data_IF_770466299213
#
_entry.id   IF_770466299213
#
_cell.length_a   1.000
_cell.length_b   1.000
_cell.length_c   1.000
_cell.angle_alpha   90.00
_cell.angle_beta   90.00
_cell.angle_gamma   90.00
#
_symmetry.space_group_name_H-M   'P 1'
#
loop_
_entity.id
_entity.type
_entity.pdbx_description
1 polymer ?
#
# COMPACT_ATOMS: atom_id res chain seq x y z
N UNK A 1 10.87 -13.42 -12.56
CA UNK A 1 11.24 -12.04 -12.08
C UNK A 1 12.18 -12.13 -10.39
N UNK A 2 12.71 -11.33 -10.49
CA UNK A 2 13.57 -11.08 -8.87
C UNK A 2 12.75 -10.08 -8.49
N UNK A 3 12.86 -9.74 -7.08
CA UNK A 3 11.66 -8.62 -6.22
C UNK A 3 12.39 -7.19 -6.59
N UNK A 4 13.45 -7.19 -6.77
CA UNK A 4 13.72 -5.98 -7.47
C UNK A 4 13.01 -5.26 -8.93
N UNK A 5 12.89 -6.12 -9.83
CA UNK A 5 12.23 -5.75 -11.28
C UNK A 5 10.75 -5.89 -10.87
N UNK A 6 10.67 -6.39 -9.82
CA UNK A 6 8.66 -6.76 -9.24
C UNK A 6 8.94 -4.95 -8.71
N UNK A 7 9.33 -4.60 -8.22
CA UNK A 7 9.11 -3.21 -7.10
C UNK A 7 9.48 -1.87 -8.56
N UNK A 8 9.90 -2.40 -8.94
CA UNK A 8 10.31 -1.62 -10.16
C UNK A 8 8.82 -1.36 -11.27
N UNK A 9 8.12 -2.41 -11.55
CA UNK A 9 7.33 -2.37 -12.18
C UNK A 9 6.02 -1.89 -11.77
N UNK A 10 5.72 -2.09 -9.98
CA UNK A 10 4.66 -1.40 -9.05
C UNK A 10 5.14 0.12 -9.10
N UNK A 11 6.33 0.59 -9.02
CA UNK A 11 6.22 2.04 -8.75
C UNK A 11 6.08 2.88 -9.97
N UNK A 12 6.32 2.16 -11.53
CA UNK A 12 6.06 2.78 -12.58
C UNK A 12 4.65 2.61 -12.99
N UNK A 13 3.48 1.66 -12.42
CA UNK A 13 2.08 1.68 -12.61
C UNK A 13 1.61 2.31 -11.70
N UNK A 14 2.03 3.25 -10.33
CA UNK A 14 1.62 4.27 -9.94
C UNK A 14 2.25 5.71 -10.30
N UNK A 15 3.24 5.66 -11.14
CA UNK A 15 3.43 6.62 -11.86
C UNK A 15 2.59 7.67 -13.38
N UNK A 16 2.42 5.86 -13.90
CA UNK A 16 1.77 6.26 -15.12
C UNK A 16 -0.04 5.66 -15.84
N UNK A 17 -0.16 4.81 -14.76
CA UNK A 17 -1.63 4.79 -14.56
C UNK A 17 -2.49 6.28 -14.42
N UNK A 18 -3.47 5.66 -15.35
CA UNK A 18 -4.65 7.34 -15.29
C UNK A 18 -5.20 7.36 -14.32
N UNK A 19 -5.03 6.51 -13.34
CA UNK A 19 -6.09 6.65 -11.88
C UNK A 19 -4.91 6.00 -10.73
N UNK A 20 -5.55 6.18 -9.75
CA UNK A 20 -4.87 5.13 -8.42
C UNK A 20 -5.93 3.86 -8.36
N UNK A 21 -7.08 4.32 -8.76
CA UNK A 21 -7.59 2.86 -9.28
C UNK A 21 -6.94 1.88 -9.99
N UNK A 22 -6.49 2.25 -11.23
CA UNK A 22 -5.81 1.55 -12.14
C UNK A 22 -4.48 0.95 -11.63
N UNK A 23 -3.49 1.82 -11.17
CA UNK A 23 -2.72 1.33 -10.47
C UNK A 23 -2.65 0.23 -8.97
N UNK A 24 -3.79 0.15 -8.70
CA UNK A 24 -4.20 -0.18 -7.48
C UNK A 24 -5.19 -2.16 -8.30
N UNK A 25 -5.54 -2.02 -9.37
CA UNK A 25 -5.88 -2.98 -10.14
C UNK A 25 -4.32 -4.19 -10.87
N UNK A 26 -3.39 -3.15 -11.40
CA UNK A 26 -2.83 -3.30 -11.45
C UNK A 26 -1.54 -4.27 -10.37
N UNK A 27 -1.62 -3.42 -9.47
CA UNK A 27 -0.65 -3.91 -8.46
C UNK A 27 -1.36 -5.02 -7.97
N UNK A 28 -2.96 -5.31 -7.62
CA UNK A 28 -3.50 -6.26 -7.03
C UNK A 28 -3.26 -7.52 -7.86
N UNK A 29 -3.25 -7.76 -9.12
CA UNK A 29 -2.95 -8.60 -10.44
C UNK A 29 -1.72 -9.26 -10.27
N UNK A 30 -0.51 -8.32 -10.27
CA UNK A 30 0.91 -8.53 -10.09
C UNK A 30 1.22 -9.22 -8.48
N UNK A 31 0.34 -9.30 -7.80
CA UNK A 31 1.17 -9.21 -6.21
C UNK A 31 0.31 -10.16 -5.86
N UNK A 32 -1.41 -10.78 -6.58
CA UNK A 32 -2.19 -11.67 -6.46
C UNK A 32 -1.79 -13.00 -7.00
N UNK A 33 -0.31 -13.11 -8.10
CA UNK A 33 -0.02 -14.30 -8.90
C UNK A 33 1.15 -13.64 -9.44
N UNK A 34 1.71 -13.12 -8.72
CA UNK A 34 3.28 -13.12 -9.00
C UNK A 34 4.05 -14.29 -9.82
N UNK A 35 3.48 -15.39 -9.62
CA UNK A 35 4.32 -16.69 -10.67
C UNK A 35 3.49 -16.44 -11.81
N UNK A 36 2.69 -15.60 -12.26
CA UNK A 36 2.10 -15.56 -13.50
C UNK A 36 2.58 -14.11 -14.32
N UNK A 37 3.35 -13.59 -13.67
CA UNK A 37 3.39 -11.92 -13.87
C UNK A 37 4.51 -12.43 -15.20
N UNK A 38 4.74 -13.53 -15.70
CA UNK A 38 5.40 -13.18 -17.30
C UNK A 38 4.86 -13.27 -18.66
N UNK A 39 3.19 -13.08 -17.87
CA UNK A 39 2.23 -12.81 -19.48
C UNK A 39 2.50 -11.66 -20.12
N UNK A 40 2.88 -11.67 -21.21
CA UNK A 40 3.45 -10.66 -22.37
C UNK A 40 2.21 -9.72 -22.32
N UNK A 41 1.12 -10.16 -22.31
CA UNK A 41 -0.34 -9.04 -22.67
C UNK A 41 -0.16 -7.94 -21.58
N UNK A 42 0.00 -8.25 -19.86
CA UNK A 42 -0.06 -7.52 -19.13
C UNK A 42 0.98 -6.17 -18.80
N UNK A 43 2.15 -6.58 -19.42
CA UNK A 43 3.29 -5.90 -19.17
C UNK A 43 3.74 -5.32 -20.10
N UNK A 44 3.51 -5.36 -21.33
CA UNK A 44 4.00 -4.23 -22.48
C UNK A 44 3.92 -2.86 -22.41
N UNK A 45 3.47 -2.58 -21.59
CA UNK A 45 3.27 -0.53 -21.57
C UNK A 45 4.17 -0.04 -20.12
N UNK A 46 4.24 -1.00 -19.22
CA UNK A 46 4.76 -0.89 -17.76
C UNK A 46 6.26 -1.23 -18.06
N UNK A 47 6.69 -2.08 -18.83
CA UNK A 47 7.89 -2.57 -19.09
C UNK A 47 9.18 -1.73 -19.80
N UNK A 48 8.64 -0.56 -20.28
CA UNK A 48 9.49 -0.07 -20.78
C UNK A 48 10.24 1.25 -19.73
N UNK A 49 8.84 1.68 -18.76
CA UNK A 49 9.72 2.21 -17.88
C UNK A 49 10.17 1.29 -16.63
N UNK A 50 10.05 0.19 -16.02
CA UNK A 50 10.64 -0.51 -15.34
C UNK A 50 11.79 -1.08 -15.96
N UNK A 51 12.70 -0.68 -17.31
CA UNK A 51 13.58 -1.44 -17.61
C UNK A 51 14.53 -0.06 -17.48
N UNK A 52 13.92 1.36 -17.61
CA UNK A 52 14.35 2.76 -17.79
C UNK A 52 15.66 3.35 -16.88
N UNK A 53 15.88 4.22 -17.01
CA UNK A 53 16.48 5.20 -16.00
C UNK A 53 15.32 5.38 -15.01
N UNK A 54 14.33 6.04 -15.19
CA UNK A 54 13.42 5.94 -14.86
C UNK A 54 12.82 5.20 -13.71
N UNK A 55 12.17 4.32 -14.06
CA UNK A 55 12.37 2.94 -13.55
C UNK A 55 13.43 3.05 -11.91
N UNK A 56 14.29 3.07 -12.24
CA UNK A 56 15.30 3.02 -11.26
C UNK A 56 15.30 4.03 -10.14
N UNK A 57 15.07 5.53 -10.97
CA UNK A 57 14.95 6.51 -10.04
C UNK A 57 13.70 6.86 -9.22
N UNK A 58 12.49 6.22 -9.77
CA UNK A 58 11.13 5.56 -9.18
C UNK A 58 11.79 4.64 -7.94
N UNK A 59 12.22 3.85 -8.09
CA UNK A 59 12.46 2.85 -6.97
C UNK A 59 12.97 3.49 -5.60
N UNK A 60 14.40 4.26 -6.27
CA UNK A 60 15.14 4.86 -5.37
C UNK A 60 14.31 5.78 -4.19
N UNK A 61 13.56 6.64 -4.86
CA UNK A 61 12.48 7.37 -4.04
C UNK A 61 11.52 6.82 -3.52
N UNK A 62 11.24 5.52 -3.90
CA UNK A 62 10.35 4.51 -2.61
C UNK A 62 11.02 3.84 -1.45
N UNK A 63 12.11 3.47 -1.70
CA UNK A 63 13.31 3.50 -0.55
C UNK A 63 13.26 4.43 0.13
N UNK A 64 14.25 5.85 -0.28
CA UNK A 64 13.96 7.02 0.32
C UNK A 64 12.57 7.28 1.31
N UNK A 65 11.25 7.37 0.69
CA UNK A 65 10.25 6.87 1.33
C UNK A 65 9.86 6.07 2.77
N UNK A 66 10.49 4.64 2.11
CA UNK A 66 10.20 3.75 2.70
C UNK A 66 11.14 4.15 4.41
N UNK A 67 12.41 4.75 4.01
CA UNK A 67 13.42 5.06 5.48
C UNK A 67 12.69 6.47 5.92
N UNK A 68 12.03 7.50 5.55
CA UNK A 68 11.70 8.38 6.26
C UNK A 68 10.31 8.02 7.16
N UNK A 69 9.81 7.09 6.15
CA UNK A 69 8.74 6.43 7.18
C UNK A 69 8.80 5.20 8.42
N UNK A 70 10.60 5.12 8.46
CA UNK A 70 10.58 3.89 9.30
C UNK A 70 10.73 2.51 9.33
N UNK A 71 10.16 2.80 7.89
CA UNK A 71 9.56 0.78 7.54
C UNK A 71 10.29 0.15 6.97
N UNK A 72 11.10 -0.57 8.27
CA UNK A 72 12.81 -1.43 8.28
C UNK A 72 11.99 -2.59 8.16
N UNK A 73 10.76 -3.28 8.38
CA UNK A 73 10.07 -4.34 7.71
C UNK A 73 9.12 -4.42 6.67
N UNK A 74 8.87 -5.12 5.98
CA UNK A 74 7.81 -5.80 5.11
C UNK A 74 7.09 -6.76 5.54
N UNK A 75 5.68 -6.20 5.91
CA UNK A 75 5.01 -5.85 5.58
C UNK A 75 4.86 -4.28 7.00
N UNK A 76 5.03 -3.12 6.61
CA UNK A 76 4.74 -2.05 7.93
C UNK A 76 3.48 -1.48 7.51
N UNK A 77 2.45 -1.43 7.65
CA UNK A 77 1.13 -0.80 8.04
C UNK A 77 1.57 0.76 9.26
N UNK A 78 1.01 1.88 8.05
CA UNK A 78 0.94 2.55 8.88
C UNK A 78 -0.52 3.48 8.90
N UNK A 79 -1.09 4.06 10.24
CA UNK A 79 -2.11 5.36 9.79
C UNK A 79 -2.00 6.21 10.25
N UNK A 80 -2.34 7.23 10.28
CA UNK A 80 -2.12 8.59 11.00
C UNK A 80 -0.42 8.79 11.05
N UNK A 81 0.32 8.54 10.24
CA UNK A 81 1.75 8.43 10.59
C UNK A 81 2.08 7.50 11.80
N UNK A 82 1.24 6.71 12.34
CA UNK A 82 1.64 5.39 12.89
C UNK A 82 1.88 4.04 12.96
N UNK A 83 2.70 3.38 13.43
CA UNK A 83 2.86 1.91 12.90
C UNK A 83 1.37 1.47 13.79
N UNK A 84 0.52 0.53 12.87
CA UNK A 84 -0.39 0.03 12.79
C UNK A 84 -0.39 -1.28 13.17
N UNK A 85 0.20 -2.20 12.41
CA UNK A 85 1.07 -3.49 12.32
C UNK A 85 2.41 -3.60 11.46
N UNK A 86 3.26 -5.17 11.47
CA UNK A 86 4.20 -4.80 11.07
C UNK A 86 3.93 -6.47 11.11
N UNK A 87 4.31 -7.05 10.29
CA UNK A 87 4.53 -8.71 9.53
C UNK A 87 5.98 -9.01 9.41
N UNK A 88 6.21 -9.64 10.54
CA UNK A 88 7.53 -10.28 10.35
C UNK A 88 7.95 -11.86 10.60
N UNK A 89 8.65 -11.93 10.46
CA UNK A 89 9.20 -13.59 10.06
C UNK A 89 7.72 -14.46 9.82
N UNK A 90 6.87 -13.72 9.10
CA UNK A 90 5.59 -14.32 8.36
C UNK A 90 4.22 -14.26 9.27
N UNK A 91 4.75 -13.52 10.50
CA UNK A 91 3.51 -13.03 11.49
C UNK A 91 3.23 -12.03 11.73
N UNK A 92 2.18 -11.51 11.84
CA UNK A 92 1.48 -10.29 12.12
C UNK A 92 1.91 -9.69 13.72
N UNK A 93 2.52 -8.70 14.07
CA UNK A 93 3.08 -7.98 15.33
C UNK A 93 2.24 -6.76 15.52
N UNK A 94 0.83 -6.93 15.74
CA UNK A 94 -0.02 -6.19 16.05
C UNK A 94 -0.44 -5.77 17.25
N UNK A 95 -0.68 -4.09 17.87
CA UNK A 95 -1.36 -3.94 18.86
C UNK A 95 -2.70 -4.50 18.98
N UNK A 96 -3.31 -4.59 20.72
CA UNK A 96 -4.35 -5.50 20.58
C UNK A 96 -5.43 -4.58 20.44
N UNK A 97 -6.35 -5.24 18.89
CA UNK A 97 -7.68 -4.65 18.44
C UNK A 97 -7.01 -4.41 17.06
N UNK A 98 -5.64 -4.09 16.72
CA UNK A 98 -5.20 -3.79 15.54
C UNK A 98 -4.76 -4.58 14.26
N UNK A 99 -5.42 -5.90 15.01
CA UNK A 99 -4.86 -7.09 13.96
C UNK A 99 -6.42 -7.52 13.18
N UNK A 100 -7.50 -6.86 14.04
CA UNK A 100 -8.68 -7.38 13.19
C UNK A 100 -8.96 -6.15 12.26
N UNK A 101 -9.36 -6.54 11.43
CA UNK A 101 -9.88 -5.69 9.96
C UNK A 101 -10.67 -4.49 10.04
N UNK A 102 -11.85 -5.01 11.08
CA UNK A 102 -13.14 -4.03 11.42
C UNK A 102 -12.70 -2.38 12.45
N UNK A 103 -11.39 -3.00 12.78
CA UNK A 103 -11.25 -2.20 13.88
C UNK A 103 -10.28 -0.89 12.95
N UNK A 104 -9.25 -1.25 11.71
CA UNK A 104 -8.55 -0.64 11.07
C UNK A 104 -9.66 0.08 10.04
N UNK A 105 -10.88 -0.29 9.29
CA UNK A 105 -11.53 0.52 9.07
C UNK A 105 -12.27 1.33 9.54
N UNK A 106 -12.97 1.26 10.66
CA UNK A 106 -13.62 2.33 12.02
C UNK A 106 -12.19 3.19 11.93
N UNK A 107 -10.64 3.03 12.04
CA UNK A 107 -10.06 4.05 12.34
C UNK A 107 -10.01 5.14 11.01
N UNK A 108 -9.70 4.35 10.07
CA UNK A 108 -9.92 5.09 8.65
C UNK A 108 -10.87 5.89 8.73
N UNK A 109 -12.38 5.42 8.66
CA UNK A 109 -13.44 6.13 8.68
C UNK A 109 -13.52 7.64 9.52
N UNK A 110 -13.06 7.11 11.19
CA UNK A 110 -12.97 8.07 12.00
C UNK A 110 -12.20 9.38 11.75
N UNK A 111 -10.67 9.18 10.72
CA UNK A 111 -9.68 9.85 10.18
C UNK A 111 -10.42 10.60 9.08
N UNK A 112 -11.04 10.10 8.05
CA UNK A 112 -11.49 10.36 6.91
C UNK A 112 -12.32 11.92 6.91
N UNK A 113 -13.42 12.16 8.27
CA UNK A 113 -14.03 12.99 8.70
C UNK A 113 -15.50 12.09 8.15
N UNK A 114 -15.22 11.20 7.55
CA UNK A 114 -16.53 10.25 7.86
C UNK A 114 -17.59 9.71 8.87
N UNK A 115 -16.71 9.39 9.85
CA UNK A 115 -17.30 9.52 11.12
C UNK A 115 -17.90 10.22 12.45
N UNK A 116 -18.75 10.79 11.55
CA UNK A 116 -19.57 11.89 12.16
C UNK A 116 -19.75 11.63 14.21
N UNK A 117 -19.03 11.72 14.43
CA UNK A 117 -19.07 11.98 16.44
C UNK A 117 -20.53 11.16 16.84
N UNK A 118 -21.00 9.81 17.18
CA UNK A 118 -21.68 9.36 17.57
C UNK A 118 -22.18 9.68 19.08
N UNK A 119 -21.32 10.96 20.08
CA UNK A 119 -21.12 11.40 20.67
C UNK A 119 -22.20 12.85 20.79
N UNK A 120 -22.74 12.90 19.35
CA UNK A 120 -23.52 14.78 19.31
C UNK A 120 -25.15 14.30 19.30
N UNK A 121 -25.45 12.92 19.53
CA UNK A 121 -27.28 12.86 19.75
C UNK A 121 -27.41 11.97 21.25
N UNK A 122 -26.53 12.33 22.58
CA UNK A 122 -27.06 11.63 23.79
C UNK A 122 -27.13 13.19 24.13
N UNK A 123 -26.83 14.53 24.56
CA UNK A 123 -26.83 15.44 24.78
C UNK A 123 -28.08 16.72 24.48
N UNK A 124 -29.09 15.90 23.44
CA UNK A 124 -30.29 16.43 23.32
C UNK A 124 -31.26 15.74 23.53
N UNK A 125 -31.33 14.80 24.30
CA UNK A 125 -32.72 14.27 24.95
C UNK A 125 -33.10 15.16 26.35
N UNK A 126 -33.89 15.95 26.68
CA UNK A 126 -34.37 16.38 27.83
C UNK A 126 -35.71 15.87 27.56
#
# INVERSE_FOLDING_TARGET
MNECKGNKFLVCSEKHADSIGDALDFNTCVLSDYERVPDKGLIEECADCANSEEGLELLISSVERSVAANANASCTVRVDNKVWCIRDNYEWKCPPGRGVVENWVREIEKLSGDGEDGTGYLYLAR
#
